data_IF_539047155360
#
_entry.id   IF_539047155360
#
_cell.length_a   1.000
_cell.length_b   1.000
_cell.length_c   1.000
_cell.angle_alpha   90.00
_cell.angle_beta   90.00
_cell.angle_gamma   90.00
#
_symmetry.space_group_name_H-M   'P 1'
#
loop_
_entity.id
_entity.type
_entity.pdbx_description
1 polymer ?
#
# COMPACT_ATOMS: atom_id res chain seq x y z
N UNK A 1 -8.12 31.22 -40.60
CA UNK A 1 -7.53 30.62 -39.82
C UNK A 1 -7.95 31.51 -38.14
N UNK A 2 -9.08 30.60 -37.66
CA UNK A 2 -9.07 31.01 -36.34
C UNK A 2 -8.48 29.85 -35.23
N UNK A 3 -8.18 30.09 -34.33
CA UNK A 3 -7.39 28.80 -33.35
C UNK A 3 -9.11 29.23 -32.38
N UNK A 4 -9.71 27.69 -32.31
CA UNK A 4 -10.43 26.91 -32.70
C UNK A 4 -10.14 26.60 -30.41
N UNK A 5 -10.69 27.57 -29.34
CA UNK A 5 -10.62 27.61 -27.89
C UNK A 5 -11.50 26.17 -27.49
N UNK A 6 -11.07 25.02 -27.38
CA UNK A 6 -11.40 24.24 -26.51
C UNK A 6 -10.99 24.14 -25.73
N UNK A 7 -11.17 25.21 -24.13
CA UNK A 7 -11.31 24.46 -23.12
C UNK A 7 -12.04 23.57 -22.26
N UNK A 8 -11.49 22.57 -21.37
CA UNK A 8 -12.21 21.73 -20.71
C UNK A 8 -13.01 20.54 -20.59
N UNK A 9 -12.00 19.33 -21.13
CA UNK A 9 -12.36 18.44 -19.65
C UNK A 9 -11.36 17.66 -19.38
N UNK A 10 -10.61 18.37 -18.12
CA UNK A 10 -10.03 17.91 -17.27
C UNK A 10 -10.94 16.95 -16.29
N UNK A 11 -11.19 15.47 -16.39
CA UNK A 11 -11.90 14.56 -15.88
C UNK A 11 -11.55 14.38 -14.51
N UNK A 12 -12.27 15.21 -13.45
CA UNK A 12 -11.70 15.53 -12.39
C UNK A 12 -11.68 14.27 -11.33
N UNK A 13 -10.89 13.46 -11.46
CA UNK A 13 -10.55 12.08 -10.47
C UNK A 13 -11.06 12.43 -9.42
N UNK A 14 -11.75 11.70 -8.95
CA UNK A 14 -12.86 11.99 -7.26
C UNK A 14 -10.99 11.38 -6.25
N UNK A 15 -10.99 13.01 -6.00
CA UNK A 15 -9.94 12.61 -4.56
C UNK A 15 -9.63 12.02 -3.56
N UNK A 16 -10.35 10.64 -3.58
CA UNK A 16 -10.67 9.42 -2.85
C UNK A 16 -10.23 8.43 -3.28
N UNK A 17 -9.09 7.92 -3.08
CA UNK A 17 -8.57 6.13 -2.68
C UNK A 17 -6.71 6.36 -3.33
N UNK A 18 -5.91 6.69 -2.07
CA UNK A 18 -5.57 5.66 -1.54
C UNK A 18 -4.79 5.79 0.00
N UNK A 19 -4.89 4.95 0.54
CA UNK A 19 -5.46 4.92 1.69
C UNK A 19 -4.67 3.95 2.91
N UNK A 20 -3.64 3.87 2.95
CA UNK A 20 -3.28 3.04 4.21
C UNK A 20 -3.01 4.07 5.46
N UNK A 21 -4.26 3.33 6.43
CA UNK A 21 -3.29 3.94 8.06
C UNK A 21 -2.73 2.68 8.60
N UNK A 22 -1.94 3.25 10.11
CA UNK A 22 -1.11 2.14 10.31
C UNK A 22 -1.60 0.69 10.47
N UNK A 23 -2.98 0.77 11.41
CA UNK A 23 -3.01 -0.55 11.48
C UNK A 23 -4.33 -1.56 10.37
N UNK A 24 -4.66 -0.48 9.65
CA UNK A 24 -5.03 -1.00 8.36
C UNK A 24 -3.76 -2.27 7.47
N UNK A 25 -2.40 -1.52 7.68
CA UNK A 25 -1.42 -1.72 6.86
C UNK A 25 -1.16 -3.42 8.19
N UNK A 26 -0.99 -3.57 9.32
CA UNK A 26 -0.66 -4.73 10.09
C UNK A 26 -1.83 -5.57 9.80
N UNK A 27 -2.95 -5.13 9.85
CA UNK A 27 -4.51 -6.59 9.41
C UNK A 27 -4.02 -7.01 7.80
N UNK A 28 -3.88 -5.58 7.55
CA UNK A 28 -3.33 -6.66 5.50
C UNK A 28 -2.01 -7.52 5.84
N UNK A 29 -0.89 -7.22 6.58
CA UNK A 29 0.02 -8.20 6.53
C UNK A 29 -0.24 -9.53 7.36
N UNK A 30 -0.89 -9.34 8.06
CA UNK A 30 -1.26 -10.55 9.14
C UNK A 30 -1.97 -11.26 8.05
N UNK A 31 -2.98 -11.21 7.40
CA UNK A 31 -4.02 -11.71 6.52
C UNK A 31 -3.23 -12.07 5.01
N UNK A 32 -2.05 -11.39 4.89
CA UNK A 32 -1.25 -12.07 3.59
C UNK A 32 0.07 -13.10 4.20
N UNK A 33 0.32 -13.10 5.33
CA UNK A 33 1.36 -14.08 5.84
C UNK A 33 0.50 -15.15 6.10
N UNK A 34 -0.80 -15.29 6.53
CA UNK A 34 -1.29 -16.20 6.83
C UNK A 34 -2.15 -17.31 5.39
N UNK A 35 -2.24 -16.30 4.73
CA UNK A 35 -3.09 -16.62 3.23
C UNK A 35 -1.63 -17.66 2.53
N UNK A 36 -0.84 -16.86 2.63
CA UNK A 36 0.48 -17.24 2.15
C UNK A 36 1.05 -18.51 2.66
N UNK A 37 1.27 -18.52 3.64
CA UNK A 37 1.59 -19.82 4.43
C UNK A 37 0.69 -21.32 4.88
N UNK A 38 -0.26 -20.78 4.37
CA UNK A 38 -1.30 -21.77 4.79
C UNK A 38 -2.07 -22.32 3.44
N UNK A 39 -1.99 -21.44 2.37
CA UNK A 39 -2.51 -21.62 1.34
C UNK A 39 -1.41 -22.10 -0.27
N UNK A 40 -0.28 -21.10 0.04
CA UNK A 40 0.47 -21.42 -1.22
C UNK A 40 2.40 -21.85 -0.76
N UNK A 41 2.02 -22.51 0.71
CA UNK A 41 3.57 -23.06 1.00
C UNK A 41 4.78 -22.28 1.35
N UNK A 42 4.38 -20.77 1.38
CA UNK A 42 5.69 -20.07 1.54
C UNK A 42 5.80 -20.14 3.54
N UNK A 43 7.07 -19.68 3.28
CA UNK A 43 7.30 -19.23 5.07
C UNK A 43 7.65 -17.64 5.14
N UNK A 44 6.68 -16.85 5.72
CA UNK A 44 7.17 -15.40 5.49
C UNK A 44 7.74 -15.14 6.94
N UNK A 45 9.07 -14.46 6.38
CA UNK A 45 10.08 -14.41 7.37
C UNK A 45 10.00 -12.58 7.99
N UNK A 46 9.66 -12.16 7.16
CA UNK A 46 9.66 -10.48 7.55
C UNK A 46 8.82 -9.70 6.36
N UNK A 47 7.85 -8.91 6.91
CA UNK A 47 7.64 -8.33 6.12
C UNK A 47 7.46 -5.86 6.36
N UNK A 48 7.86 -5.40 5.30
CA UNK A 48 8.23 -4.39 5.92
C UNK A 48 7.50 -2.76 5.08
N UNK A 49 7.19 -2.41 6.38
CA UNK A 49 6.27 -0.68 6.14
C UNK A 49 6.57 -0.20 5.46
N UNK A 50 6.79 0.46 4.58
CA UNK A 50 7.28 1.90 3.71
C UNK A 50 6.54 2.76 3.27
N UNK A 51 6.51 3.71 4.76
CA UNK A 51 5.70 5.52 4.41
C UNK A 51 6.59 5.89 3.11
N UNK A 52 5.30 6.85 2.37
CA UNK A 52 5.83 7.20 1.47
C UNK A 52 6.47 8.65 1.70
N UNK A 53 7.04 9.01 0.50
CA UNK A 53 7.97 10.91 0.96
C UNK A 53 6.68 11.69 0.98
N UNK A 54 7.35 13.06 1.78
CA UNK A 54 6.45 13.98 2.14
C UNK A 54 6.18 14.84 0.68
N UNK A 55 6.58 15.03 -0.06
CA UNK A 55 5.69 15.34 -1.50
C UNK A 55 5.01 14.56 -1.71
N UNK A 56 4.63 13.10 -1.87
CA UNK A 56 3.33 12.34 -2.35
C UNK A 56 2.56 12.81 -1.26
N UNK A 57 2.69 12.65 -0.08
CA UNK A 57 1.43 12.72 0.85
C UNK A 57 1.25 14.22 0.77
N UNK A 58 1.71 15.08 0.38
CA UNK A 58 1.11 16.76 0.57
C UNK A 58 0.74 16.89 -0.75
N UNK A 59 1.23 16.39 -1.76
CA UNK A 59 0.11 15.92 -3.11
C UNK A 59 -1.11 15.29 -3.03
N UNK A 60 -1.47 14.80 -1.81
CA UNK A 60 -2.93 14.09 -1.49
C UNK A 60 -3.54 14.80 -0.77
N UNK A 61 -2.86 15.77 0.12
CA UNK A 61 -3.67 16.38 0.86
C UNK A 61 -3.84 17.95 0.62
N UNK A 62 -3.86 17.84 -0.60
CA UNK A 62 -4.42 19.80 -1.06
C UNK A 62 -5.49 20.28 -0.96
N UNK A 63 -6.77 19.27 -0.32
CA UNK A 63 -8.35 19.66 0.15
C UNK A 63 -8.66 19.33 1.30
N UNK A 64 -7.02 19.29 2.61
CA UNK A 64 -7.35 18.74 3.92
C UNK A 64 -7.07 19.96 4.39
N UNK A 65 -7.10 20.07 5.07
CA UNK A 65 -7.48 21.27 6.20
C UNK A 65 -6.18 21.24 7.07
N UNK A 66 -5.83 20.26 7.52
CA UNK A 66 -4.82 19.77 8.56
C UNK A 66 -3.29 19.58 7.43
N UNK A 67 -2.21 20.21 8.19
CA UNK A 67 -0.77 19.97 7.51
C UNK A 67 -0.89 18.56 7.58
N UNK A 68 -0.20 17.80 6.50
CA UNK A 68 0.28 16.62 6.35
C UNK A 68 1.28 15.99 7.50
N UNK A 69 1.26 14.91 8.46
CA UNK A 69 2.09 14.47 9.02
C UNK A 69 3.29 14.02 8.09
N UNK A 70 4.26 14.77 9.06
CA UNK A 70 5.83 14.23 8.12
C UNK A 70 6.45 12.68 8.10
N UNK A 71 7.66 12.94 7.01
CA UNK A 71 7.60 11.47 6.40
C UNK A 71 8.40 10.86 7.84
N UNK A 72 9.16 11.41 8.78
CA UNK A 72 9.72 11.47 10.07
C UNK A 72 8.47 11.01 11.02
N UNK A 73 7.48 11.66 11.40
CA UNK A 73 6.60 11.10 12.33
C UNK A 73 5.98 10.15 11.85
N UNK A 74 5.88 10.12 10.41
CA UNK A 74 4.89 8.96 9.79
C UNK A 74 5.80 7.24 9.75
N UNK A 75 7.26 7.55 9.90
CA UNK A 75 8.24 6.31 10.01
C UNK A 75 8.12 6.03 11.15
N UNK A 76 7.98 7.14 12.39
CA UNK A 76 8.23 6.69 13.72
C UNK A 76 6.49 5.85 13.90
N UNK A 77 5.05 6.54 13.79
CA UNK A 77 4.62 6.13 13.90
C UNK A 77 3.87 4.55 13.41
N UNK A 78 4.53 4.33 12.73
CA UNK A 78 4.35 2.91 11.55
C UNK A 78 5.78 2.41 12.61
N UNK A 79 7.19 2.14 13.22
CA UNK A 79 7.86 1.92 14.08
C UNK A 79 7.17 0.77 15.55
N UNK A 80 6.07 2.16 16.32
CA UNK A 80 5.87 2.15 17.01
C UNK A 80 4.83 0.91 17.44
N UNK A 81 3.74 1.15 15.97
CA UNK A 81 3.19 -0.13 15.80
C UNK A 81 3.72 -1.34 15.38
N UNK A 82 4.83 -1.48 14.57
CA UNK A 82 5.55 -3.03 14.23
C UNK A 82 6.27 -3.41 15.36
N UNK A 83 6.51 -2.74 16.50
CA UNK A 83 7.21 -3.26 17.73
C UNK A 83 6.01 -4.09 18.66
N UNK A 84 4.63 -4.47 18.05
CA UNK A 84 4.02 -5.28 18.71
C UNK A 84 3.50 -6.32 17.64
N UNK A 85 4.90 -6.89 16.83
CA UNK A 85 5.05 -7.66 16.20
C UNK A 85 6.12 -8.39 16.11
N UNK A 86 6.68 -9.72 15.57
CA UNK A 86 8.06 -10.44 15.89
C UNK A 86 8.46 -10.68 14.08
N UNK A 87 7.29 -9.61 13.15
CA UNK A 87 8.24 -10.47 11.24
C UNK A 87 7.69 -8.72 10.88
N UNK A 88 7.17 -7.87 11.69
CA UNK A 88 6.87 -6.69 10.44
C UNK A 88 7.77 -5.57 11.05
N UNK A 89 8.73 -5.07 10.05
CA UNK A 89 9.59 -3.75 10.13
C UNK A 89 9.28 -2.50 9.36
N UNK A 90 9.90 -1.59 9.61
CA UNK A 90 9.71 -0.37 8.86
C UNK A 90 10.69 -0.64 8.19
N UNK A 91 10.77 -0.08 6.63
CA UNK A 91 11.43 0.87 5.96
C UNK A 91 11.44 2.00 5.86
N UNK A 92 12.72 3.05 6.35
CA UNK A 92 12.64 4.46 6.29
C UNK A 92 12.74 5.16 4.83
N UNK A 93 13.39 4.25 4.33
CA UNK A 93 14.20 4.17 2.41
C UNK A 93 13.32 5.30 1.78
N UNK A 94 12.08 5.04 1.54
CA UNK A 94 11.00 6.06 0.64
C UNK A 94 10.35 7.27 1.49
N UNK A 95 10.18 7.37 2.86
CA UNK A 95 10.20 8.52 3.65
C UNK A 95 10.80 9.41 3.71
N UNK A 96 12.52 8.70 3.29
CA UNK A 96 14.23 9.60 3.63
C UNK A 96 14.63 10.46 2.54
N UNK A 97 13.68 9.86 1.50
CA UNK A 97 14.47 10.16 0.06
C UNK A 97 14.60 11.38 -0.05
N UNK A 98 15.44 12.27 -1.16
CA UNK A 98 15.46 13.47 -1.36
C UNK A 98 14.09 13.98 -2.15
N UNK A 99 13.33 12.82 -2.93
CA UNK A 99 12.06 13.20 -3.20
C UNK A 99 11.28 11.59 -3.33
N UNK A 100 10.01 11.96 -3.91
CA UNK A 100 9.28 11.40 -4.34
C UNK A 100 9.66 9.91 -5.26
N UNK A 101 10.24 8.36 -4.80
CA UNK A 101 9.55 7.32 -5.04
C UNK A 101 8.57 6.71 -5.30
N UNK A 102 8.43 6.24 -6.64
CA UNK A 102 6.88 5.77 -7.11
C UNK A 102 7.27 3.93 -6.20
N UNK A 103 6.67 3.34 -5.98
CA UNK A 103 6.06 2.12 -5.23
C UNK A 103 6.83 0.82 -5.76
N UNK A 104 6.62 0.64 -7.53
CA UNK A 104 7.02 0.21 -8.03
C UNK A 104 8.74 0.21 -8.00
N UNK A 105 9.15 1.32 -8.04
CA UNK A 105 11.28 1.30 -7.37
C UNK A 105 10.99 1.12 -6.36
N UNK A 106 10.93 1.82 -5.57
CA UNK A 106 10.44 1.19 -3.78
C UNK A 106 10.65 -0.57 -3.91
N UNK A 107 10.02 -1.36 -4.47
CA UNK A 107 9.63 -2.50 -4.38
C UNK A 107 11.10 -3.28 -4.84
N UNK A 108 11.42 -2.54 -6.30
CA UNK A 108 12.61 -2.92 -6.89
C UNK A 108 14.22 -2.78 -5.60
N UNK A 109 13.69 -1.48 -5.38
CA UNK A 109 15.08 -1.40 -4.43
C UNK A 109 15.33 -2.35 -2.98
N UNK A 110 14.04 -2.52 -2.37
CA UNK A 110 14.20 -4.00 -1.70
C UNK A 110 14.31 -5.35 -2.13
N UNK A 111 13.64 -5.47 -3.17
CA UNK A 111 14.09 -6.63 -3.87
C UNK A 111 15.48 -7.40 -4.77
N UNK A 112 16.13 -5.97 -4.63
CA UNK A 112 17.62 -5.77 -5.18
C UNK A 112 18.80 -5.95 -3.60
N UNK A 113 18.21 -5.27 -2.54
CA UNK A 113 18.74 -5.23 -1.46
C UNK A 113 18.94 -6.69 -0.90
N UNK A 114 18.02 -7.41 -1.15
CA UNK A 114 17.46 -8.89 -0.53
C UNK A 114 18.52 -9.77 -1.21
N UNK A 115 18.93 -9.49 -2.81
CA UNK A 115 19.08 -10.57 -3.74
C UNK A 115 20.87 -10.06 -3.42
N UNK A 116 21.44 -8.98 -2.90
CA UNK A 116 22.60 -8.80 -2.60
C UNK A 116 23.34 -9.10 -1.06
N UNK A 117 22.07 -9.21 -0.09
CA UNK A 117 22.20 -9.44 1.44
C UNK A 117 21.97 -10.41 2.17
N UNK A 118 21.30 -11.54 0.93
CA UNK A 118 20.49 -12.23 1.78
C UNK A 118 21.10 -13.68 0.22
N UNK A 119 22.24 -14.78 1.31
CA UNK A 119 22.31 -15.99 0.12
C UNK A 119 21.52 -17.25 -0.41
N UNK A 120 20.29 -17.07 0.81
CA UNK A 120 18.80 -17.70 0.47
C UNK A 120 18.12 -17.30 -0.64
N UNK A 121 17.58 -18.28 -1.31
CA UNK A 121 16.30 -18.18 -2.19
C UNK A 121 15.24 -17.59 -1.66
N UNK A 122 15.43 -16.67 -0.84
CA UNK A 122 13.78 -15.12 -0.59
C UNK A 122 13.54 -14.92 -1.84
N UNK A 123 12.22 -14.75 -1.54
CA UNK A 123 11.07 -13.95 -2.74
C UNK A 123 10.37 -12.60 -2.15
N UNK A 124 10.94 -11.52 -2.50
CA UNK A 124 9.80 -10.73 -2.16
C UNK A 124 8.74 -10.24 -2.88
N UNK A 125 7.86 -9.80 -2.41
CA UNK A 125 6.73 -9.81 -2.83
C UNK A 125 6.17 -8.51 -2.93
N UNK A 126 5.09 -7.35 -3.12
CA UNK A 126 4.88 -6.54 -3.39
C UNK A 126 3.19 -6.75 -2.60
N UNK A 127 2.88 -6.13 -1.41
CA UNK A 127 1.71 -6.74 -0.56
C UNK A 127 1.35 -4.87 -0.96
N UNK A 128 -0.26 -4.84 -1.45
CA UNK A 128 -1.30 -3.75 -1.59
C UNK A 128 -2.88 -4.57 -1.53
N UNK A 129 -3.62 -2.90 -0.86
CA UNK A 129 -5.12 -3.71 -1.33
C UNK A 129 -5.24 -4.27 -2.86
N UNK A 130 -6.78 -4.27 -2.85
CA UNK A 130 -6.94 -4.90 -4.03
C UNK A 130 -7.53 -3.92 -4.63
N UNK A 131 -7.76 -2.64 -4.47
CA UNK A 131 -7.93 -1.50 -5.18
C UNK A 131 -6.88 -0.66 -5.41
N UNK A 132 -5.58 -0.90 -5.09
CA UNK A 132 -4.43 -0.18 -5.40
C UNK A 132 -4.06 -1.37 -6.80
N UNK A 133 -4.05 -2.75 -6.47
CA UNK A 133 -3.74 -3.94 -7.63
C UNK A 133 -4.50 -3.38 -8.95
N UNK A 134 -5.74 -3.61 -8.16
CA UNK A 134 -6.80 -3.38 -10.35
C UNK A 134 -6.42 -2.02 -10.40
N UNK A 135 -6.74 -1.03 -9.51
CA UNK A 135 -6.18 0.65 -10.00
C UNK A 135 -4.85 0.80 -10.80
N UNK A 136 -4.28 0.04 -10.54
CA UNK A 136 -2.54 -0.02 -11.32
C UNK A 136 -2.66 -1.00 -12.30
N UNK A 137 -3.02 -1.63 -12.41
CA UNK A 137 -3.13 -3.24 -13.34
C UNK A 137 -2.34 -4.03 -13.45
N UNK A 138 -1.68 -4.15 -11.67
CA UNK A 138 -0.66 -4.88 -11.80
C UNK A 138 -0.82 -6.45 -11.73
N UNK A 139 -1.57 -7.12 -12.85
CA UNK A 139 -2.06 -8.34 -12.16
C UNK A 139 -1.10 -9.41 -12.86
N UNK A 140 0.18 -8.79 -13.46
CA UNK A 140 1.14 -10.06 -13.92
C UNK A 140 2.90 -9.01 -12.71
N UNK A 141 2.59 -8.77 -11.78
CA UNK A 141 3.53 -8.44 -10.95
C UNK A 141 4.32 -6.92 -11.01
N UNK A 142 4.98 -6.65 -10.68
CA UNK A 142 6.03 -5.17 -11.06
C UNK A 142 7.27 -5.60 -11.68
N UNK A 143 7.49 -5.14 -12.86
CA UNK A 143 8.79 -5.07 -13.28
C UNK A 143 9.97 -4.67 -12.84
N UNK A 144 10.70 -5.45 -12.54
CA UNK A 144 12.07 -4.80 -11.71
C UNK A 144 13.52 -5.32 -12.53
N UNK A 145 13.95 -4.57 -13.74
CA UNK A 145 15.03 -5.23 -14.65
C UNK A 145 14.59 -6.43 -15.42
N UNK A 146 15.41 -7.48 -15.15
CA UNK A 146 14.89 -8.69 -15.66
C UNK A 146 13.99 -9.67 -15.06
N UNK A 147 13.59 -9.30 -14.02
CA UNK A 147 12.78 -10.41 -13.16
C UNK A 147 11.59 -9.01 -12.97
N UNK A 148 10.51 -10.21 -12.43
CA UNK A 148 9.37 -9.35 -11.87
C UNK A 148 8.90 -10.05 -10.80
N UNK A 149 8.38 -8.84 -10.13
CA UNK A 149 8.21 -9.39 -8.37
C UNK A 149 6.83 -9.42 -8.30
N UNK A 150 6.25 -10.74 -8.14
CA UNK A 150 5.33 -10.91 -7.48
C UNK A 150 4.42 -9.90 -6.69
N UNK A 151 3.07 -9.72 -6.99
CA UNK A 151 2.10 -9.47 -5.98
C UNK A 151 1.45 -9.81 -4.98
N UNK A 152 1.31 -9.50 -3.75
CA UNK A 152 -0.27 -10.28 -3.23
C UNK A 152 -1.31 -9.23 -2.99
N UNK A 153 -2.31 -9.55 -3.44
CA UNK A 153 -3.63 -8.75 -3.64
C UNK A 153 -4.37 -8.68 -2.20
N UNK A 154 -4.62 -8.09 -1.24
CA UNK A 154 -5.92 -8.06 0.07
C UNK A 154 -7.20 -7.73 -0.23
N UNK A 155 -7.90 -9.05 -0.23
CA UNK A 155 -9.14 -8.84 -0.37
C UNK A 155 -9.66 -7.17 0.32
N UNK A 156 -10.68 -6.73 -0.44
CA UNK A 156 -11.12 -5.31 0.40
C UNK A 156 -12.78 -5.41 -0.63
N UNK A 157 -13.62 -5.15 0.30
CA UNK A 157 -15.50 -5.09 -0.44
C UNK A 157 -15.67 -4.33 -1.64
N UNK A 158 -16.11 -4.45 -2.85
CA UNK A 158 -16.11 -4.21 -3.62
C UNK A 158 -15.12 -4.07 -5.02
N UNK A 159 -13.82 -4.19 -4.54
CA UNK A 159 -12.83 -4.57 -5.14
C UNK A 159 -12.34 -6.11 -5.51
N UNK A 160 -12.38 -7.03 -4.36
CA UNK A 160 -12.14 -8.40 -4.72
C UNK A 160 -12.61 -8.95 -5.68
N UNK A 161 -14.12 -9.05 -6.17
CA UNK A 161 -14.90 -8.93 -7.10
C UNK A 161 -14.30 -8.90 -8.31
N UNK A 162 -13.96 -7.20 -8.93
CA UNK A 162 -13.52 -7.03 -10.08
C UNK A 162 -12.45 -7.15 -10.51
N UNK A 163 -11.44 -7.47 -9.70
CA UNK A 163 -9.79 -7.89 -9.37
C UNK A 163 -9.97 -9.23 -10.31
N UNK A 164 -10.90 -10.15 -9.49
CA UNK A 164 -11.02 -11.78 -10.16
C UNK A 164 -11.09 -11.53 -11.43
N UNK A 165 -12.05 -10.74 -12.05
CA UNK A 165 -13.35 -10.90 -13.21
C UNK A 165 -11.67 -10.46 -14.08
N UNK A 166 -11.04 -9.52 -13.52
CA UNK A 166 -10.07 -8.55 -14.65
C UNK A 166 -8.84 -9.62 -14.81
N UNK A 167 -8.47 -10.22 -13.41
CA UNK A 167 -8.01 -11.58 -13.73
C UNK A 167 -8.02 -12.64 -15.04
N UNK A 168 -9.81 -12.64 -14.61
CA UNK A 168 -9.67 -13.89 -16.04
C UNK A 168 -10.17 -13.66 -16.82
N UNK A 169 -10.03 -12.42 -17.52
CA UNK A 169 -10.51 -11.72 -18.36
C UNK A 169 -8.88 -11.62 -19.28
N UNK A 170 -7.88 -11.54 -18.48
CA UNK A 170 -6.30 -11.25 -18.82
C UNK A 170 -5.94 -12.62 -18.89
N UNK A 171 -6.26 -13.77 -19.01
CA UNK A 171 -5.92 -15.07 -18.67
C UNK A 171 -6.51 -15.22 -20.25
N UNK A 172 -7.63 -15.38 -20.46
CA UNK A 172 -8.40 -15.25 -21.29
C UNK A 172 -7.54 -14.65 -22.95
N UNK A 173 -7.39 -13.50 -22.56
CA UNK A 173 -6.90 -12.49 -23.76
C UNK A 173 -5.58 -13.10 -23.90
N UNK A 174 -5.23 -13.75 -22.63
CA UNK A 174 -3.27 -14.07 -23.47
C UNK A 174 -3.47 -15.28 -24.39
N UNK A 175 -4.30 -16.55 -23.69
CA UNK A 175 -4.56 -17.75 -24.11
C UNK A 175 -4.98 -17.90 -25.93
N UNK A 176 -5.38 -16.22 -26.03
CA UNK A 176 -6.31 -16.06 -27.89
C UNK A 176 -4.52 -15.92 -28.09
N UNK A 177 -4.21 -15.32 -27.74
CA UNK A 177 -2.90 -14.54 -28.25
C UNK A 177 -2.04 -15.42 -27.86
N UNK A 178 -1.69 -16.94 -28.20
CA UNK A 178 -0.79 -18.11 -27.57
C UNK A 178 0.21 -18.52 -26.56
N UNK A 179 -0.14 -17.06 -25.82
CA UNK A 179 1.01 -16.94 -24.35
C UNK A 179 0.47 -18.17 -23.42
N UNK A 180 1.03 -19.31 -23.63
CA UNK A 180 0.37 -20.41 -22.57
C UNK A 180 1.13 -20.24 -21.03
N UNK A 181 2.49 -19.44 -20.87
CA UNK A 181 2.80 -19.35 -20.06
C UNK A 181 2.25 -19.35 -18.60
N UNK A 182 2.55 -19.88 -17.36
CA UNK A 182 1.98 -19.91 -16.12
C UNK A 182 2.25 -18.66 -15.52
N UNK A 183 0.99 -17.87 -15.19
CA UNK A 183 1.50 -16.43 -14.35
C UNK A 183 0.90 -17.06 -13.20
N UNK A 184 0.64 -17.80 -12.44
CA UNK A 184 -0.37 -17.93 -11.53
C UNK A 184 0.98 -17.37 -10.42
N UNK A 185 1.99 -17.25 -10.31
CA UNK A 185 2.98 -17.41 -9.29
C UNK A 185 3.22 -15.51 -9.31
N UNK A 186 2.49 -14.82 -10.17
CA UNK A 186 2.73 -13.11 -9.97
C UNK A 186 1.91 -12.73 -9.29
N UNK A 187 0.74 -13.02 -8.87
CA UNK A 187 -0.45 -12.86 -8.42
C UNK A 187 -1.06 -13.32 -7.30
N UNK A 188 -1.01 -13.52 -5.99
CA UNK A 188 -1.86 -14.00 -5.09
C UNK A 188 -2.83 -13.08 -4.67
N UNK A 189 -4.44 -13.45 -4.49
CA UNK A 189 -5.23 -12.78 -4.18
C UNK A 189 -5.81 -13.63 -2.51
N UNK A 190 -5.82 -12.56 -1.56
CA UNK A 190 -5.83 -12.86 -0.67
C UNK A 190 -7.68 -12.35 -0.32
N UNK A 191 -8.54 -13.78 -0.13
CA UNK A 191 -9.95 -13.88 0.13
C UNK A 191 -10.49 -13.29 1.44
N UNK A 192 -9.76 -13.11 2.26
CA UNK A 192 -9.84 -12.35 3.40
C UNK A 192 -9.85 -11.36 3.43
N UNK A 193 -10.98 -10.73 3.47
CA UNK A 193 -11.31 -9.17 3.22
C UNK A 193 -11.30 -8.37 4.93
N UNK A 194 -10.29 -7.85 4.27
CA UNK A 194 -9.81 -6.52 5.89
C UNK A 194 -10.82 -5.37 5.72
N UNK A 195 -11.33 -5.28 7.03
CA UNK A 195 -12.30 -4.36 7.37
C UNK A 195 -11.59 -2.86 6.64
N UNK A 196 -12.95 -1.89 6.10
CA UNK A 196 -12.70 -0.89 5.72
C UNK A 196 -12.03 0.52 5.96
N UNK A 197 -10.68 0.26 6.73
CA UNK A 197 -9.97 0.97 7.28
C UNK A 197 -8.97 2.23 6.28
N UNK A 198 -9.17 3.41 6.67
CA UNK A 198 -8.82 4.12 6.01
C UNK A 198 -8.42 5.71 6.78
N UNK A 199 -7.39 6.41 6.20
CA UNK A 199 -6.55 7.29 6.79
C UNK A 199 -7.52 8.85 6.77
N UNK A 200 -8.56 8.82 5.85
CA UNK A 200 -9.30 9.57 5.83
C UNK A 200 -10.31 9.30 7.31
N UNK A 201 -10.83 8.29 7.43
CA UNK A 201 -11.42 8.03 8.56
C UNK A 201 -10.44 8.22 10.06
N UNK A 202 -9.22 8.21 9.95
CA UNK A 202 -8.40 8.72 10.87
C UNK A 202 -8.27 9.93 11.34
N UNK A 203 -8.48 11.01 10.21
CA UNK A 203 -8.48 12.40 10.28
C UNK A 203 -9.75 12.90 10.71
N UNK A 204 -11.11 12.05 10.29
CA UNK A 204 -12.06 12.93 10.50
C UNK A 204 -12.72 12.20 12.36
N UNK A 205 -11.65 11.35 12.56
CA UNK A 205 -11.76 11.40 14.19
C UNK A 205 -11.16 12.03 14.84
N UNK A 206 -9.73 12.29 14.29
CA UNK A 206 -8.59 13.37 14.86
C UNK A 206 -9.12 14.97 15.07
N UNK A 207 -10.42 15.34 13.52
CA UNK A 207 -11.09 16.77 13.73
C UNK A 207 -11.78 16.88 14.66
N UNK A 208 -12.78 15.56 15.03
CA UNK A 208 -13.68 15.69 16.24
C UNK A 208 -12.93 15.20 17.48
N UNK A 209 -11.59 14.90 18.13
CA UNK A 209 -10.89 15.15 18.75
C UNK A 209 -11.34 14.03 19.42
N UNK A 210 -12.16 12.85 19.07
CA UNK A 210 -12.70 11.68 18.71
C UNK A 210 -11.09 10.65 19.33
N UNK A 211 -11.04 9.72 19.76
CA UNK A 211 -10.05 8.48 19.96
C UNK A 211 -9.98 7.77 18.41
N UNK A 212 -8.37 7.19 18.18
CA UNK A 212 -8.23 6.69 17.00
C UNK A 212 -7.44 5.24 17.03
N UNK A 213 -7.54 5.02 18.73
CA UNK A 213 -6.93 3.64 18.89
C UNK A 213 -7.64 2.51 18.36
N UNK A 214 -8.88 2.62 18.16
CA UNK A 214 -9.13 1.37 17.25
C UNK A 214 -8.69 1.13 15.60
N UNK A 215 -8.69 2.39 15.37
CA UNK A 215 -7.99 2.56 13.94
C UNK A 215 -6.58 2.40 13.57
N UNK A 216 -5.30 2.77 14.33
CA UNK A 216 -4.07 2.94 14.62
C UNK A 216 -3.55 2.15 15.74
N UNK A 217 -4.11 1.14 16.83
CA UNK A 217 -3.34 1.09 17.82
C UNK A 217 -3.02 2.46 19.23
N UNK A 218 -3.61 1.56 20.13
CA UNK A 218 -3.17 2.54 21.19
C UNK A 218 -1.92 3.22 21.55
N UNK A 219 -0.88 2.89 21.08
CA UNK A 219 0.43 2.92 21.13
C UNK A 219 1.00 4.11 20.16
N UNK A 220 -0.23 4.04 18.33
CA UNK A 220 0.27 5.05 17.38
C UNK A 220 -0.76 6.52 18.13
N UNK A 221 -1.74 5.83 19.20
CA UNK A 221 -2.36 7.22 19.38
C UNK A 221 -1.91 7.68 20.29
N UNK A 222 -1.16 7.52 21.45
CA UNK A 222 -0.30 8.15 22.37
C UNK A 222 0.87 8.47 22.13
N UNK A 223 1.20 8.22 20.73
CA UNK A 223 2.45 8.80 20.17
C UNK A 223 2.19 10.37 19.02
N UNK A 224 0.84 10.16 18.70
CA UNK A 224 0.32 11.47 18.23
C UNK A 224 -0.28 12.46 19.37
N UNK A 225 -0.71 11.91 20.69
CA UNK A 225 -0.81 12.84 21.18
C UNK A 225 0.46 13.51 22.07
N UNK A 226 1.57 12.28 22.58
CA UNK A 226 2.64 12.71 23.17
C UNK A 226 3.46 14.25 22.08
N UNK A 227 3.55 14.04 20.75
CA UNK A 227 3.94 14.77 19.66
C UNK A 227 3.04 16.31 19.50
N UNK A 228 1.97 16.30 20.24
CA UNK A 228 0.65 17.07 19.54
C UNK A 228 0.17 17.19 17.98
N UNK A 229 0.63 15.69 17.56
CA UNK A 229 0.77 15.80 15.71
C UNK A 229 -0.82 15.37 15.47
N UNK A 230 -2.15 15.42 16.48
CA UNK A 230 -2.90 15.28 16.98
C UNK A 230 -4.06 16.61 16.36
N UNK A 231 -3.57 17.51 17.37
CA UNK A 231 -3.79 18.99 17.17
C UNK A 231 -3.83 19.74 15.70
N UNK A 232 -2.99 19.39 15.16
CA UNK A 232 -2.97 19.94 13.59
C UNK A 232 -4.20 19.21 13.11
N UNK A 233 -4.98 18.81 13.53
CA UNK A 233 -6.31 18.22 13.03
C UNK A 233 -7.66 18.79 13.70
N UNK A 234 -7.69 19.32 14.56
CA UNK A 234 -8.46 19.85 15.59
C UNK A 234 -9.30 21.31 14.78
N UNK A 235 -10.37 21.59 15.02
CA UNK A 235 -11.39 22.37 14.33
C UNK A 235 -11.82 23.86 14.77
#
# INVERSE_FOLDING_TARGET
MEPTTRAAEQERIPLGKLRANIAAAKKMFEAAKRWLEEKHNFTVVVGWISPSHDHYVTGKMVNVRSYPISGHHRVEMCRVMADKSDWIEVSSYEARAMGFINFPSVARYHAEYVAEHVQEKVRVMYLGGADLIEKCGLLFGISAGSKTIPVVAVGRPGYTTPLKEMVAASVRRRAKQGMTQDISHLLYIVLTETLNFSSTKVRELLERGESVAELCGEEVEAYLQHHDLHKAFLK
#
